data_IF_411349993886
#
_entry.id   IF_411349993886
#
_cell.length_a   1.000
_cell.length_b   1.000
_cell.length_c   1.000
_cell.angle_alpha   90.00
_cell.angle_beta   90.00
_cell.angle_gamma   90.00
#
_symmetry.space_group_name_H-M   'P 1'
#
loop_
_entity.id
_entity.type
_entity.pdbx_description
1 polymer ?
#
# COMPACT_ATOMS: atom_id res chain seq x y z
N UNK A 1 1.00 8.84 2.81
CA UNK A 1 1.52 6.92 2.41
C UNK A 1 0.91 6.72 1.44
N UNK A 2 2.06 5.86 0.39
CA UNK A 2 1.30 5.58 -0.73
C UNK A 2 0.69 3.93 -0.71
N UNK A 3 -0.36 3.37 -0.46
CA UNK A 3 -1.07 2.01 -0.07
C UNK A 3 -1.35 1.99 -1.95
N UNK A 4 -0.91 0.33 -2.06
CA UNK A 4 -1.44 -0.26 -3.79
C UNK A 4 -2.79 -1.04 -3.26
N UNK A 5 -3.50 -1.08 -4.04
CA UNK A 5 -5.02 -2.00 -4.19
C UNK A 5 -4.01 -3.20 -4.28
N UNK A 6 -5.16 -4.33 -3.80
CA UNK A 6 -4.99 -6.00 -4.14
C UNK A 6 -5.56 -6.16 -5.04
N UNK A 7 -6.32 -5.73 -6.02
CA UNK A 7 -6.98 -6.49 -6.95
C UNK A 7 -6.50 -5.15 -8.47
N UNK A 8 -6.94 -4.52 -7.94
CA UNK A 8 -6.84 -3.10 -9.52
C UNK A 8 -5.10 -3.12 -9.13
N UNK A 9 -4.32 -2.78 -8.53
CA UNK A 9 -3.54 -2.40 -8.50
C UNK A 9 -2.99 -1.11 -8.41
N UNK A 10 -4.02 0.04 -8.29
CA UNK A 10 -4.11 1.37 -7.98
C UNK A 10 -3.43 1.71 -6.85
N UNK A 11 -2.34 2.72 -7.62
CA UNK A 11 -2.09 3.77 -5.79
C UNK A 11 -2.62 4.46 -5.55
N UNK A 12 -3.12 4.30 -4.03
CA UNK A 12 -4.08 5.58 -3.49
C UNK A 12 -3.09 6.06 -2.30
N UNK A 13 -3.31 7.14 -2.19
CA UNK A 13 -2.66 8.27 -0.72
C UNK A 13 -3.94 8.50 0.24
N UNK A 14 -4.13 7.65 1.29
CA UNK A 14 -4.24 7.62 2.13
C UNK A 14 -4.27 8.32 3.50
N UNK A 15 -4.71 9.09 4.31
CA UNK A 15 -4.63 9.79 5.21
C UNK A 15 -5.21 9.15 6.39
N UNK A 16 -4.39 9.53 7.36
CA UNK A 16 -4.69 8.35 8.62
C UNK A 16 -6.43 8.86 9.21
N UNK A 17 -6.88 9.87 8.85
CA UNK A 17 -8.79 10.02 9.26
C UNK A 17 -9.32 9.76 8.24
N UNK A 18 -9.19 8.97 6.92
CA UNK A 18 -9.84 8.73 5.80
C UNK A 18 -10.41 7.39 5.88
N UNK A 19 -11.66 6.91 5.20
CA UNK A 19 -11.62 5.57 4.89
C UNK A 19 -11.09 4.71 4.51
N UNK A 20 -11.13 3.57 4.63
CA UNK A 20 -9.75 2.48 3.81
C UNK A 20 -10.13 2.11 2.58
N UNK A 21 -10.74 2.73 1.43
CA UNK A 21 -11.17 2.45 0.72
C UNK A 21 -10.53 2.58 -1.01
N UNK A 22 -9.89 1.94 -1.90
CA UNK A 22 -9.55 2.21 -3.21
C UNK A 22 -10.67 2.80 -3.83
N UNK A 23 -9.89 4.40 -4.30
CA UNK A 23 -10.98 5.22 -5.21
C UNK A 23 -11.50 4.43 -6.92
N UNK A 24 -10.61 3.68 -7.24
CA UNK A 24 -10.81 2.78 -8.23
C UNK A 24 -11.94 1.67 -8.44
N UNK A 25 -12.13 0.82 -7.79
CA UNK A 25 -12.58 -0.26 -7.30
C UNK A 25 -13.43 -0.50 -6.24
N UNK A 26 -13.27 0.05 -5.26
CA UNK A 26 -13.88 -0.01 -3.98
C UNK A 26 -13.42 -0.80 -3.37
N UNK A 27 -12.80 -1.87 -3.45
CA UNK A 27 -12.16 -2.26 -2.24
C UNK A 27 -11.39 -2.18 -1.13
N UNK A 28 -11.59 -2.73 -0.16
CA UNK A 28 -10.98 -1.89 0.95
C UNK A 28 -9.53 -2.93 1.59
N UNK A 29 -9.04 -3.79 0.70
CA UNK A 29 -8.07 -4.42 0.63
C UNK A 29 -6.58 -3.42 0.14
N UNK A 30 -5.68 -3.18 1.44
CA UNK A 30 -4.61 -2.19 0.33
C UNK A 30 -3.71 -2.40 1.30
N UNK A 31 -2.30 -3.30 0.40
CA UNK A 31 -0.80 -3.11 0.77
C UNK A 31 0.18 -1.85 0.89
N UNK A 32 0.62 -1.85 1.76
CA UNK A 32 1.76 -0.89 1.93
C UNK A 32 3.01 -1.04 1.21
N UNK A 33 3.13 -0.07 0.00
CA UNK A 33 4.34 0.34 -1.17
C UNK A 33 5.67 -0.42 0.17
N UNK A 34 6.69 -1.13 -0.75
CA UNK A 34 7.94 -1.81 0.00
C UNK A 34 8.16 -0.70 0.36
N UNK A 35 9.72 -0.64 0.92
CA UNK A 35 10.61 0.45 1.26
C UNK A 35 11.86 0.76 0.40
N UNK A 36 12.24 2.00 -0.09
CA UNK A 36 13.35 2.24 -0.76
C UNK A 36 14.29 2.20 -0.23
N UNK A 37 14.75 1.92 1.10
CA UNK A 37 15.48 1.82 2.05
C UNK A 37 16.10 0.20 1.73
N UNK A 38 17.75 -0.04 1.49
CA UNK A 38 18.76 -1.10 1.01
C UNK A 38 18.28 -1.52 2.76
N UNK A 39 17.64 -2.74 3.09
CA UNK A 39 17.88 -3.44 3.90
C UNK A 39 18.74 -4.78 3.78
N UNK A 40 19.97 -4.75 5.14
CA UNK A 40 20.88 -6.21 4.90
C UNK A 40 20.62 -7.35 5.46
N UNK A 41 20.31 -8.42 5.00
CA UNK A 41 20.13 -9.46 6.20
C UNK A 41 21.22 -10.31 6.05
N UNK A 42 21.52 -11.00 7.41
CA UNK A 42 22.44 -12.04 7.43
C UNK A 42 21.90 -13.94 6.89
N UNK A 43 22.99 -14.46 6.05
CA UNK A 43 22.46 -15.26 5.64
C UNK A 43 22.72 -16.58 6.40
N UNK A 44 22.18 -16.96 7.54
CA UNK A 44 21.93 -18.19 8.31
C UNK A 44 21.03 -18.77 8.31
#
# INVERSE_FOLDING_TARGET
MEYICGECGGKNEISFSQTISCVFCGTRILYKTRTKKILGYEAR
#
